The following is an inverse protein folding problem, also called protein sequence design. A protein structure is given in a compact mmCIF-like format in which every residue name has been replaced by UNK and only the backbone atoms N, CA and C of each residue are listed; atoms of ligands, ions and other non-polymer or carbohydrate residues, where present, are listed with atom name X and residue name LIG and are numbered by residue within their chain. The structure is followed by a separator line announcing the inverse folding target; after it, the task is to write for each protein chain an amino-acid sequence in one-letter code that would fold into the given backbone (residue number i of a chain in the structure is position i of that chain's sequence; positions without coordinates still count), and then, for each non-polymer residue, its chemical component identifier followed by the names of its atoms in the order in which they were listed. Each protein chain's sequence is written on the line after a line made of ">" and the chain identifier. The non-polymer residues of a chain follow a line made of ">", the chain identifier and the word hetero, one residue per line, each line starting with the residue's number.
data_IF_163617659013
#
_entry.id   IF_163617659013
#
_cell.length_a   1.000
_cell.length_b   1.000
_cell.length_c   1.000
_cell.angle_alpha   90.00
_cell.angle_beta   90.00
_cell.angle_gamma   90.00
#
_symmetry.space_group_name_H-M   'P 1'
#
loop_
_entity.id
_entity.type
_entity.pdbx_description
1 polymer ?
#
# COMPACT_ATOMS: atom_id res chain seq x y z
N UNK A 1 -19.90 38.26 10.14
CA UNK A 1 -20.05 38.38 11.57
C UNK A 1 -20.90 37.87 12.28
N UNK A 2 -20.78 36.47 12.50
CA UNK A 2 -21.78 35.23 13.31
C UNK A 2 -21.29 34.60 14.28
N UNK A 3 -21.79 35.30 15.27
CA UNK A 3 -21.24 34.74 16.62
C UNK A 3 -22.44 33.20 16.87
N UNK A 4 -21.24 32.05 16.72
CA UNK A 4 -21.94 30.67 17.65
C UNK A 4 -21.42 31.21 18.78
N UNK A 5 -22.52 31.42 19.49
CA UNK A 5 -21.99 31.41 20.80
C UNK A 5 -22.66 29.83 21.53
N UNK A 6 -21.75 28.74 21.87
CA UNK A 6 -22.13 27.37 22.03
C UNK A 6 -21.73 27.70 23.83
N UNK A 7 -22.99 27.73 24.70
CA UNK A 7 -22.87 28.00 25.90
C UNK A 7 -23.46 26.15 26.38
N UNK A 8 -22.63 25.83 27.44
CA UNK A 8 -23.36 24.96 28.53
C UNK A 8 -23.65 23.14 27.72
N UNK A 9 -22.45 22.56 29.16
CA UNK A 9 -23.11 21.59 29.56
C UNK A 9 -23.59 20.31 29.32
N UNK A 10 -22.56 19.12 29.60
CA UNK A 10 -23.33 17.88 29.60
C UNK A 10 -21.88 17.19 30.01
N UNK A 11 -21.85 16.71 31.23
CA UNK A 11 -21.16 15.47 31.56
C UNK A 11 -21.53 14.48 30.81
N UNK A 12 -20.40 13.77 30.08
CA UNK A 12 -20.48 12.39 29.58
C UNK A 12 -19.39 11.83 29.73
N UNK A 13 -19.52 10.60 30.18
CA UNK A 13 -18.76 9.47 30.73
C UNK A 13 -18.40 9.13 29.87
N UNK A 14 -16.70 8.74 29.58
CA UNK A 14 -15.92 7.75 28.65
C UNK A 14 -16.18 6.95 27.93
N UNK A 15 -16.22 6.90 26.58
CA UNK A 15 -16.04 5.46 25.63
C UNK A 15 -16.45 5.70 24.25
N UNK A 16 -15.87 6.57 23.95
CA UNK A 16 -15.64 6.51 21.93
C UNK A 16 -15.34 8.63 22.12
N UNK A 17 -13.99 8.69 21.84
CA UNK A 17 -13.77 10.24 21.03
C UNK A 17 -13.53 9.48 19.75
N UNK A 18 -14.53 9.83 19.08
CA UNK A 18 -15.29 9.96 17.76
C UNK A 18 -14.19 10.97 17.17
N UNK A 19 -13.10 10.72 16.85
CA UNK A 19 -11.91 12.41 16.18
C UNK A 19 -12.87 12.90 14.64
N UNK A 20 -12.93 13.96 14.91
CA UNK A 20 -13.65 14.46 13.80
C UNK A 20 -11.97 14.97 13.23
N UNK A 21 -11.70 14.64 12.04
CA UNK A 21 -10.74 14.29 11.26
C UNK A 21 -9.79 15.80 10.94
N UNK A 22 -10.86 16.54 10.60
CA UNK A 22 -10.69 18.00 10.86
C UNK A 22 -10.07 18.98 12.32
N UNK A 23 -11.00 18.44 13.11
CA UNK A 23 -10.56 19.19 14.38
C UNK A 23 -9.22 18.63 15.30
N UNK A 24 -8.44 17.76 14.53
CA UNK A 24 -7.15 17.53 15.07
C UNK A 24 -6.04 18.16 14.62
N UNK A 25 -6.20 18.59 13.25
CA UNK A 25 -5.17 19.89 12.84
C UNK A 25 -5.43 21.19 13.33
N UNK A 26 -6.29 21.35 13.73
CA UNK A 26 -6.60 22.63 14.49
C UNK A 26 -5.89 22.51 15.89
N UNK A 27 -6.38 21.74 16.72
CA UNK A 27 -6.30 21.92 18.16
C UNK A 27 -4.75 21.24 18.03
N UNK A 28 -3.66 20.92 17.13
CA UNK A 28 -2.02 20.42 16.94
C UNK A 28 -1.60 22.05 16.46
N UNK A 29 -2.01 22.62 16.04
CA UNK A 29 -1.63 23.98 15.74
C UNK A 29 -1.52 25.52 16.43
N UNK A 30 -2.57 24.94 17.60
CA UNK A 30 -2.85 25.65 18.85
C UNK A 30 -1.55 25.44 20.51
N UNK A 31 -1.85 24.38 20.18
CA UNK A 31 -1.08 23.62 20.89
C UNK A 31 0.80 23.60 21.04
N UNK A 32 1.14 24.00 19.34
CA UNK A 32 2.75 24.06 19.20
C UNK A 32 3.32 25.12 19.42
N UNK A 33 2.64 26.26 20.52
CA UNK A 33 3.09 27.59 20.85
C UNK A 33 3.24 27.09 22.51
N UNK A 34 3.04 26.37 22.63
CA UNK A 34 2.88 26.28 24.81
C UNK A 34 4.20 25.40 24.96
N UNK A 35 5.10 25.17 24.11
CA UNK A 35 6.13 23.88 24.28
C UNK A 35 7.38 24.59 24.66
N UNK A 36 7.39 25.39 26.02
CA UNK A 36 8.12 25.62 26.59
C UNK A 36 9.86 25.00 26.85
N UNK A 37 9.10 23.29 27.01
CA UNK A 37 9.58 22.62 27.14
C UNK A 37 10.41 21.50 25.85
N UNK A 38 11.59 22.17 25.47
CA UNK A 38 12.57 21.64 24.35
C UNK A 38 12.22 19.81 24.19
N UNK A 39 11.43 19.64 22.80
CA UNK A 39 11.08 18.57 22.74
C UNK A 39 11.59 17.22 22.38
N UNK A 40 12.95 17.65 23.09
CA UNK A 40 14.42 16.17 23.30
C UNK A 40 15.20 16.27 24.58
N UNK A 41 14.33 16.30 25.31
CA UNK A 41 14.85 15.95 26.65
C UNK A 41 16.10 14.71 26.32
N UNK A 42 17.35 15.41 26.46
CA UNK A 42 18.47 13.90 26.91
C UNK A 42 18.00 13.37 27.90
N UNK A 43 17.21 11.47 27.42
CA UNK A 43 17.23 10.81 29.27
C UNK A 43 18.19 10.60 29.76
N UNK A 44 18.49 10.41 30.80
CA UNK A 44 19.58 9.38 31.03
C UNK A 44 19.78 7.89 30.52
N UNK A 45 20.81 7.71 30.33
CA UNK A 45 20.83 6.31 30.21
C UNK A 45 21.67 5.35 31.04
N UNK A 46 21.77 4.26 31.76
CA UNK A 46 22.94 3.78 32.72
C UNK A 46 23.59 2.71 31.99
N UNK A 47 24.45 2.48 31.81
CA UNK A 47 25.80 1.98 31.59
C UNK A 47 25.48 0.49 32.29
N UNK A 48 25.51 -0.88 32.10
CA UNK A 48 25.31 -1.83 32.79
C UNK A 48 26.53 -2.14 33.87
N UNK A 49 27.43 -1.41 33.83
CA UNK A 49 28.44 -1.54 34.88
C UNK A 49 28.18 -0.42 36.09
N UNK A 50 27.31 0.49 35.72
CA UNK A 50 26.74 1.21 36.67
C UNK A 50 25.57 0.80 37.32
N UNK A 51 25.20 0.00 36.66
CA UNK A 51 23.57 -1.05 37.21
C UNK A 51 24.22 -2.02 38.09
N UNK A 52 25.12 -2.53 37.51
CA UNK A 52 26.06 -3.87 38.53
C UNK A 52 26.61 -3.15 39.94
N UNK A 53 27.40 -1.91 39.85
CA UNK A 53 27.79 -1.56 41.26
C UNK A 53 26.10 -0.96 41.71
N UNK A 54 25.57 -0.06 41.55
CA UNK A 54 24.14 0.43 42.42
C UNK A 54 23.65 -0.61 42.90
N UNK A 55 23.59 -2.58 42.32
CA UNK A 55 23.10 -3.02 43.16
C UNK A 55 23.29 -4.51 43.83
N UNK A 56 25.03 -3.84 43.64
CA UNK A 56 25.77 -4.54 44.73
C UNK A 56 26.02 -3.42 46.34
N UNK A 57 26.24 -2.06 46.00
CA UNK A 57 25.51 -1.19 47.09
C UNK A 57 24.33 -1.56 47.76
N UNK A 58 23.33 -1.60 47.03
CA UNK A 58 22.02 -1.89 47.29
C UNK A 58 21.73 -3.27 48.32
N UNK A 59 22.68 -4.70 47.81
CA UNK A 59 22.72 -5.79 48.93
C UNK A 59 24.02 -5.84 50.12
N UNK A 60 24.64 -4.66 49.97
CA UNK A 60 25.41 -4.31 50.93
C UNK A 60 24.44 -3.74 52.18
N UNK A 61 23.43 -2.79 51.79
CA UNK A 61 23.04 -2.24 52.79
C UNK A 61 21.45 -3.02 53.73
N UNK A 62 22.56 -3.11 54.83
CA UNK A 62 21.86 -3.93 56.00
C UNK A 62 20.88 -3.29 56.92
N UNK A 63 21.28 -1.60 57.20
CA UNK A 63 20.14 -0.97 57.91
C UNK A 63 19.11 -0.52 57.26
N UNK A 64 17.96 -0.59 58.19
CA UNK A 64 16.54 0.37 57.28
C UNK A 64 16.76 1.76 57.18
N UNK A 65 16.19 1.84 55.93
CA UNK A 65 16.57 3.06 55.38
C UNK A 65 17.85 3.60 54.71
N UNK A 66 19.09 2.87 54.72
CA UNK A 66 20.21 3.03 54.34
C UNK A 66 20.12 3.21 52.71
N UNK A 67 19.71 2.10 52.01
CA UNK A 67 19.16 1.63 50.69
C UNK A 67 18.58 2.97 50.03
N UNK A 68 17.70 3.87 50.97
CA UNK A 68 16.57 4.66 50.82
C UNK A 68 17.24 5.76 50.35
N UNK A 69 18.12 6.23 51.25
CA UNK A 69 19.52 7.26 51.32
C UNK A 69 19.91 6.95 50.28
N UNK A 70 20.49 6.04 49.79
CA UNK A 70 21.27 5.59 48.51
C UNK A 70 20.61 6.14 47.38
N UNK A 71 19.32 5.30 46.99
CA UNK A 71 18.53 5.83 46.03
C UNK A 71 18.15 7.46 45.38
N UNK A 72 17.95 8.09 46.77
CA UNK A 72 17.71 9.37 46.58
C UNK A 72 18.87 10.18 45.94
N UNK A 73 19.99 9.87 46.52
CA UNK A 73 21.28 10.46 46.32
C UNK A 73 22.10 10.38 44.97
N UNK A 74 21.69 8.92 44.13
CA UNK A 74 21.30 8.56 42.82
C UNK A 74 20.25 9.02 41.84
N UNK A 75 19.47 9.42 42.73
CA UNK A 75 17.73 10.36 41.80
C UNK A 75 17.43 8.93 41.52
N UNK A 76 17.43 7.25 41.92
CA UNK A 76 16.64 6.28 41.55
C UNK A 76 15.76 5.78 42.25
N UNK A 77 14.67 5.20 41.74
CA UNK A 77 13.53 4.73 42.31
C UNK A 77 13.80 3.28 42.65
N UNK A 78 12.78 3.10 43.40
CA UNK A 78 13.02 1.36 43.75
C UNK A 78 12.45 0.48 42.62
N UNK A 79 11.64 0.56 41.66
CA UNK A 79 10.81 -0.05 40.63
C UNK A 79 12.43 -0.35 39.59
N UNK A 80 13.50 0.51 39.94
CA UNK A 80 14.62 0.61 38.48
C UNK A 80 15.66 -0.92 39.40
N UNK A 81 15.44 -0.64 40.74
CA UNK A 81 16.18 -1.86 41.20
C UNK A 81 15.54 -3.22 41.09
N UNK A 82 14.62 -3.34 41.27
CA UNK A 82 13.44 -4.87 40.66
C UNK A 82 13.97 -4.88 39.46
N UNK A 83 13.81 -4.00 38.15
CA UNK A 83 14.06 -4.00 36.98
C UNK A 83 15.34 -4.66 36.72
N UNK A 84 16.26 -4.47 37.07
CA UNK A 84 17.61 -4.38 37.56
C UNK A 84 18.17 -6.11 37.87
N UNK A 85 17.03 -6.16 39.05
CA UNK A 85 17.67 -7.53 39.67
C UNK A 85 17.19 -8.54 38.53
N UNK A 86 15.62 -8.27 37.59
CA UNK A 86 15.47 -9.29 37.00
C UNK A 86 16.22 -9.19 35.18
N UNK A 87 16.78 -8.58 35.45
CA UNK A 87 17.65 -7.77 34.30
C UNK A 87 19.07 -8.93 34.66
N UNK A 88 19.51 -8.54 36.00
CA UNK A 88 21.25 -9.80 36.04
C UNK A 88 20.32 -10.95 35.81
N UNK A 89 19.33 -11.46 36.90
CA UNK A 89 19.13 -12.77 36.97
C UNK A 89 18.74 -13.72 35.24
N UNK A 90 18.40 -12.53 34.52
CA UNK A 90 17.96 -13.42 33.18
C UNK A 90 19.99 -13.08 32.20
N UNK A 91 20.64 -12.73 33.08
CA UNK A 91 21.88 -12.77 32.38
C UNK A 91 22.00 -11.73 31.43
N UNK A 92 20.69 -10.84 31.39
CA UNK A 92 20.66 -9.10 30.35
C UNK A 92 22.19 -8.13 31.03
N UNK A 93 22.29 -7.98 32.18
CA UNK A 93 23.27 -7.27 32.55
C UNK A 93 24.94 -7.52 32.21
N UNK A 94 25.04 -9.17 32.09
CA UNK A 94 26.88 -9.31 31.84
C UNK A 94 26.73 -9.74 30.26
N UNK A 95 25.53 -10.16 29.20
CA UNK A 95 25.79 -10.24 28.04
C UNK A 95 25.05 -8.16 27.17
N UNK A 96 26.37 -7.45 27.19
CA UNK A 96 25.97 -5.83 26.62
C UNK A 96 25.61 -6.05 25.12
N UNK A 97 25.82 -6.93 24.38
CA UNK A 97 25.58 -7.38 23.48
C UNK A 97 23.87 -6.85 23.37
N UNK A 98 23.51 -5.72 22.57
CA UNK A 98 21.90 -5.09 22.77
C UNK A 98 21.50 -5.95 21.74
N UNK A 99 20.49 -7.05 22.57
CA UNK A 99 19.08 -7.54 22.01
C UNK A 99 18.77 -7.00 21.26
N UNK A 100 18.61 -6.83 19.16
CA UNK A 100 18.60 -6.05 18.48
C UNK A 100 16.66 -6.51 19.29
N UNK A 101 15.55 -5.15 19.56
CA UNK A 101 14.50 -5.41 19.45
C UNK A 101 14.03 -5.59 18.16
N UNK A 102 13.28 -6.59 17.51
CA UNK A 102 13.12 -6.68 15.96
C UNK A 102 12.94 -8.12 16.00
N UNK A 103 12.26 -8.39 14.95
CA UNK A 103 12.11 -9.99 14.50
C UNK A 103 13.76 -10.15 13.84
N UNK A 104 14.11 -11.24 14.29
CA UNK A 104 15.54 -12.14 13.87
C UNK A 104 15.56 -12.11 12.47
N UNK A 105 16.45 -11.20 11.47
CA UNK A 105 16.95 -11.34 10.12
C UNK A 105 16.85 -12.37 9.39
N UNK A 106 16.34 -12.28 8.49
CA UNK A 106 15.67 -13.90 7.96
C UNK A 106 17.54 -14.05 7.17
N UNK A 107 17.95 -15.53 7.32
CA UNK A 107 19.08 -15.67 6.88
C UNK A 107 19.55 -14.79 5.32
N UNK A 108 20.22 -14.33 4.73
CA UNK A 108 19.83 -13.62 3.45
C UNK A 108 20.95 -15.18 2.74
N UNK A 109 19.87 -15.25 1.95
CA UNK A 109 20.24 -16.36 0.63
C UNK A 109 21.59 -15.62 0.00
N UNK A 110 22.84 -16.11 -0.03
CA UNK A 110 23.72 -15.49 -0.70
C UNK A 110 23.44 -15.44 -2.18
N UNK A 111 22.59 -16.44 -3.12
CA UNK A 111 22.22 -16.79 -4.07
C UNK A 111 20.94 -15.58 -4.44
N UNK A 112 20.26 -15.09 -3.61
CA UNK A 112 19.24 -14.01 -4.26
C UNK A 112 19.43 -13.08 -4.73
N UNK A 113 20.86 -12.36 -4.75
CA UNK A 113 21.01 -11.24 -5.25
C UNK A 113 21.57 -11.62 -7.37
N UNK A 114 22.46 -12.76 -7.09
CA UNK A 114 22.58 -13.64 -8.11
C UNK A 114 20.71 -14.01 -9.06
N UNK A 115 20.27 -14.55 -8.63
CA UNK A 115 18.99 -15.14 -9.11
C UNK A 115 18.00 -13.52 -9.88
N UNK A 116 18.16 -12.29 -9.06
CA UNK A 116 17.86 -11.37 -9.37
C UNK A 116 18.44 -10.57 -10.52
N UNK A 117 20.11 -10.69 -10.91
CA UNK A 117 20.48 -10.43 -11.97
C UNK A 117 19.67 -11.34 -12.74
N UNK A 118 20.29 -12.58 -13.18
CA UNK A 118 19.44 -13.11 -13.93
C UNK A 118 18.19 -13.11 -14.68
N UNK A 119 17.34 -12.76 -13.96
CA UNK A 119 16.26 -12.83 -14.38
C UNK A 119 15.90 -11.28 -15.02
N UNK A 120 16.44 -10.25 -14.30
CA UNK A 120 16.99 -9.11 -15.47
C UNK A 120 17.22 -9.47 -17.03
N UNK A 121 18.62 -10.02 -16.83
CA UNK A 121 19.17 -10.42 -17.94
C UNK A 121 18.21 -11.27 -19.01
N UNK A 122 18.00 -12.37 -18.27
CA UNK A 122 16.73 -13.17 -19.21
C UNK A 122 15.84 -11.72 -19.61
N UNK A 123 15.21 -11.29 -18.77
CA UNK A 123 14.11 -10.07 -19.47
C UNK A 123 14.46 -9.45 -20.60
N UNK A 124 16.15 -9.05 -20.44
CA UNK A 124 16.59 -8.21 -21.68
C UNK A 124 16.43 -8.94 -22.52
N UNK A 125 17.38 -10.04 -22.58
CA UNK A 125 17.49 -10.77 -23.97
C UNK A 125 16.31 -11.39 -24.67
N UNK A 126 15.23 -11.77 -23.79
CA UNK A 126 14.11 -12.08 -24.67
C UNK A 126 13.52 -10.96 -25.29
N UNK A 127 13.20 -9.58 -24.34
CA UNK A 127 12.85 -8.40 -25.17
C UNK A 127 13.54 -8.28 -26.82
N UNK A 128 15.27 -8.54 -26.95
CA UNK A 128 16.00 -8.53 -27.98
C UNK A 128 15.77 -9.63 -28.98
N UNK A 129 15.38 -10.57 -28.20
CA UNK A 129 14.54 -11.86 -29.18
C UNK A 129 13.70 -11.82 -30.11
N UNK A 130 12.26 -11.04 -29.21
CA UNK A 130 11.30 -10.10 -29.45
C UNK A 130 11.53 -9.74 -30.89
N UNK A 131 12.19 -8.49 -30.32
CA UNK A 131 12.72 -7.42 -31.68
C UNK A 131 13.34 -8.04 -32.74
N UNK A 132 14.61 -9.24 -32.57
CA UNK A 132 14.79 -10.03 -34.24
C UNK A 132 13.14 -10.57 -34.63
N UNK A 133 13.17 -10.83 -33.75
CA UNK A 133 11.77 -12.13 -34.92
C UNK A 133 11.03 -10.73 -35.67
N UNK A 134 10.37 -9.72 -34.77
CA UNK A 134 9.93 -9.02 -35.92
C UNK A 134 10.54 -8.57 -37.06
N UNK A 135 11.85 -8.44 -36.81
CA UNK A 135 12.41 -7.96 -38.11
C UNK A 135 12.20 -8.90 -38.94
N UNK A 136 12.65 -10.01 -38.47
CA UNK A 136 12.22 -11.45 -39.52
C UNK A 136 11.13 -11.67 -40.12
N UNK A 137 10.28 -11.22 -39.52
CA UNK A 137 8.88 -11.46 -39.62
C UNK A 137 8.36 -10.15 -40.47
N UNK A 138 8.87 -9.00 -40.75
CA UNK A 138 8.75 -8.11 -41.61
C UNK A 138 9.53 -8.49 -42.82
N UNK A 139 10.69 -8.71 -42.81
CA UNK A 139 11.25 -9.71 -44.21
C UNK A 139 10.62 -10.63 -45.12
N UNK A 140 10.10 -11.41 -44.24
CA UNK A 140 9.33 -12.37 -44.89
C UNK A 140 8.27 -11.91 -45.49
N UNK A 141 7.87 -10.96 -44.89
CA UNK A 141 6.24 -10.34 -45.23
C UNK A 141 6.68 -9.40 -46.82
N UNK A 142 7.74 -8.91 -46.56
CA UNK A 142 7.92 -8.24 -47.83
C UNK A 142 8.25 -9.13 -48.58
N UNK A 143 9.31 -10.67 -48.32
CA UNK A 143 9.86 -11.25 -49.71
C UNK A 143 8.11 -11.74 -50.40
N UNK A 144 7.41 -12.22 -49.50
CA UNK A 144 5.97 -12.60 -49.87
C UNK A 144 5.35 -11.60 -50.69
N UNK A 145 5.08 -9.88 -50.15
CA UNK A 145 4.21 -9.42 -51.23
C UNK A 145 5.19 -8.63 -52.64
N UNK A 146 6.45 -9.02 -52.40
CA UNK A 146 7.31 -8.65 -53.91
C UNK A 146 7.34 -10.23 -55.02
N UNK A 147 7.05 -11.11 -54.07
CA UNK A 147 6.68 -12.83 -54.54
C UNK A 147 5.59 -12.91 -55.65
N UNK A 148 4.48 -12.38 -54.71
CA UNK A 148 3.37 -12.28 -55.28
C UNK A 148 2.92 -11.37 -56.60
N UNK A 149 2.72 -11.39 -57.97
CA UNK A 149 2.41 -10.80 -58.69
C UNK A 149 1.13 -9.86 -58.37
N UNK A 150 1.07 -8.85 -58.40
CA UNK A 150 -0.39 -7.69 -58.29
C UNK A 150 -1.26 -7.91 -59.17
N UNK A 151 -2.07 -9.31 -58.69
CA UNK A 151 -3.18 -9.76 -59.46
C UNK A 151 -4.34 -8.53 -59.27
N UNK A 152 -4.75 -7.91 -60.43
CA UNK A 152 -5.96 -7.15 -60.56
C UNK A 152 -6.97 -7.84 -60.18
N UNK A 153 -8.23 -7.62 -58.97
CA UNK A 153 -9.24 -7.64 -58.32
C UNK A 153 -10.16 -8.14 -59.44
N UNK A 154 -10.63 -9.38 -59.14
CA UNK A 154 -11.76 -9.97 -60.01
C UNK A 154 -12.79 -9.13 -60.36
N UNK A 155 -13.54 -9.49 -61.83
CA UNK A 155 -15.17 -8.39 -61.59
C UNK A 155 -16.19 -9.15 -60.41
N UNK A 156 -15.88 -10.16 -60.17
CA UNK A 156 -16.37 -10.63 -59.25
C UNK A 156 -16.47 -9.99 -57.82
N UNK A 157 -15.14 -10.12 -57.18
CA UNK A 157 -14.42 -9.58 -55.79
C UNK A 157 -15.24 -7.93 -55.89
N UNK A 158 -14.87 -7.31 -57.04
CA UNK A 158 -15.42 -5.75 -57.01
C UNK A 158 -17.13 -5.57 -57.32
N UNK A 159 -18.12 -6.23 -57.15
CA UNK A 159 -19.10 -6.87 -56.79
C UNK A 159 -19.68 -6.86 -55.34
N UNK A 160 -18.43 -7.84 -55.09
CA UNK A 160 -18.98 -8.80 -53.47
C UNK A 160 -18.59 -7.10 -52.35
N UNK A 161 -17.62 -6.20 -52.81
CA UNK A 161 -17.38 -5.56 -51.85
C UNK A 161 -18.23 -4.01 -52.42
N UNK A 162 -18.77 -4.18 -53.33
CA UNK A 162 -19.87 -3.27 -53.33
C UNK A 162 -21.42 -3.53 -52.86
N UNK A 163 -21.68 -5.07 -52.17
CA UNK A 163 -22.42 -5.39 -51.75
C UNK A 163 -22.26 -5.33 -49.95
N UNK A 164 -20.97 -5.54 -49.60
CA UNK A 164 -20.97 -5.52 -48.15
C UNK A 164 -20.85 -3.61 -47.97
N UNK A 165 -20.35 -2.58 -49.04
CA UNK A 165 -20.98 -1.22 -48.36
C UNK A 165 -22.42 -1.03 -48.41
N UNK A 166 -23.10 -1.41 -49.16
CA UNK A 166 -24.49 -1.40 -49.21
C UNK A 166 -25.35 -1.69 -47.71
N UNK A 167 -24.84 -3.10 -47.35
CA UNK A 167 -24.73 -3.67 -46.03
C UNK A 167 -24.55 -3.00 -44.90
N UNK A 168 -23.45 -2.50 -44.71
CA UNK A 168 -22.78 -1.25 -43.86
C UNK A 168 -23.72 -0.31 -43.73
N UNK A 169 -24.05 0.42 -44.91
CA UNK A 169 -24.94 1.62 -45.20
C UNK A 169 -26.68 1.10 -44.48
N UNK A 170 -27.14 0.15 -44.62
CA UNK A 170 -28.23 -0.49 -44.05
C UNK A 170 -28.21 -0.57 -42.70
N UNK A 171 -27.55 -0.93 -41.96
CA UNK A 171 -26.87 -1.18 -40.74
C UNK A 171 -26.94 0.14 -39.83
N UNK A 172 -26.13 0.95 -40.16
CA UNK A 172 -26.44 2.56 -40.36
C UNK A 172 -27.30 3.23 -39.82
N UNK A 173 -28.11 2.83 -40.95
CA UNK A 173 -29.24 4.12 -41.04
C UNK A 173 -30.38 3.49 -39.93
N UNK A 174 -30.58 2.10 -39.84
CA UNK A 174 -31.18 0.78 -38.75
C UNK A 174 -31.05 1.59 -37.30
N UNK A 175 -29.56 1.19 -37.24
CA UNK A 175 -28.79 1.87 -35.73
C UNK A 175 -29.52 4.10 -35.50
N UNK A 176 -29.15 4.77 -36.70
CA UNK A 176 -29.74 5.85 -36.49
C UNK A 176 -31.15 6.10 -36.46
N UNK A 177 -31.83 5.20 -36.78
CA UNK A 177 -33.75 5.15 -36.64
C UNK A 177 -33.68 4.44 -35.26
N UNK A 178 -33.38 3.80 -34.96
CA UNK A 178 -33.64 3.20 -33.29
C UNK A 178 -33.24 4.49 -32.08
N UNK A 179 -32.13 5.24 -32.73
CA UNK A 179 -31.91 6.14 -31.75
C UNK A 179 -32.37 7.22 -31.71
N UNK A 180 -33.42 7.93 -32.64
CA UNK A 180 -34.28 8.71 -33.21
C UNK A 180 -35.50 8.12 -32.23
N UNK A 181 -35.79 7.08 -31.78
CA UNK A 181 -36.80 6.43 -31.38
C UNK A 181 -38.32 6.56 -31.93
N UNK A 182 -38.07 6.10 -33.18
CA UNK A 182 -39.16 5.84 -34.48
C UNK A 182 -38.84 4.37 -34.21
N UNK A 183 -40.00 3.42 -33.70
CA UNK A 183 -40.36 2.22 -34.15
C UNK A 183 -40.52 1.59 -35.13
N UNK A 184 -40.20 0.50 -35.54
CA UNK A 184 -40.01 -0.10 -36.42
C UNK A 184 -41.60 -0.37 -36.74
N UNK A 185 -41.50 0.20 -38.68
CA UNK A 185 -43.19 -0.28 -38.79
C UNK A 185 -43.42 -2.21 -38.42
N UNK A 186 -44.57 -2.04 -37.76
CA UNK A 186 -45.20 -3.36 -37.65
C UNK A 186 -44.76 -4.79 -39.07
N UNK A 187 -44.42 -5.67 -38.67
CA UNK A 187 -44.37 -6.46 -40.04
C UNK A 187 -45.40 -7.09 -39.81
N UNK A 188 -46.19 -7.36 -41.14
CA UNK A 188 -47.87 -8.18 -41.09
C UNK A 188 -47.54 -9.46 -41.07
N UNK A 189 -46.07 -10.04 -41.21
CA UNK A 189 -45.72 -11.44 -40.95
C UNK A 189 -46.00 -11.93 -40.08
N UNK A 190 -45.94 -11.51 -38.75
CA UNK A 190 -46.24 -12.08 -36.92
C UNK A 190 -47.06 -12.67 -36.42
N UNK A 191 -47.28 -14.28 -36.75
CA UNK A 191 -48.22 -14.95 -36.18
C UNK A 191 -48.86 -14.58 -35.01
N UNK A 192 -49.89 -14.05 -34.61
CA UNK A 192 -51.03 -13.31 -34.20
C UNK A 192 -50.72 -14.96 -32.24
N UNK A 193 -50.53 -15.45 -32.12
CA UNK A 193 -50.33 -16.32 -31.18
C UNK A 193 -49.46 -16.26 -29.79
N UNK A 194 -48.43 -15.41 -30.75
CA UNK A 194 -47.41 -15.26 -28.96
C UNK A 194 -47.87 -13.92 -28.12
N UNK A 195 -48.81 -13.32 -28.21
CA UNK A 195 -49.37 -11.84 -27.50
C UNK A 195 -50.07 -12.62 -26.14
N UNK A 196 -50.10 -14.06 -25.66
CA UNK A 196 -50.94 -14.53 -24.62
C UNK A 196 -49.68 -15.18 -23.77
N UNK A 197 -49.17 -14.98 -23.09
CA UNK A 197 -48.38 -15.26 -22.06
C UNK A 197 -47.38 -14.03 -21.33
N UNK A 198 -48.11 -13.45 -20.71
CA UNK A 198 -48.01 -12.59 -19.38
C UNK A 198 -49.20 -12.08 -19.06
N UNK A 199 -49.59 -12.52 -17.88
CA UNK A 199 -50.49 -12.60 -16.60
C UNK A 199 -50.02 -13.39 -15.92
#
# INVERSE_FOLDING_TARGET
>A
MSRVLCFGGGLAVGGDWFVCRECDSEWRQRTAGWAEVSATGRRRTFTAEYKLKILNLSAGCVASGERGALLRREGLSASHLTEWRKARDKGALTGLSAIKRGPVPAPVDANAAEIKQLRRDNACLLAKLQRAELVIEIQKKLQNCWRSPCRPPTSQEKADAGRHAICAGRRRHRERLCRIGVPPPDDPRLPKHLAARQA
#
